data_IF_390846668012
#
_entry.id   IF_390846668012
#
_cell.length_a   1.000
_cell.length_b   1.000
_cell.length_c   1.000
_cell.angle_alpha   90.00
_cell.angle_beta   90.00
_cell.angle_gamma   90.00
#
_symmetry.space_group_name_H-M   'P 1'
#
loop_
_entity.id
_entity.type
_entity.pdbx_description
1 polymer ?
#
# COMPACT_ATOMS: atom_id res chain seq x y z
N UNK A 1 -6.00 30.40 12.49
CA UNK A 1 -4.93 29.53 12.70
C UNK A 1 -5.13 28.02 12.05
N UNK A 2 -4.67 27.79 11.10
CA UNK A 2 -5.09 26.70 10.06
C UNK A 2 -5.05 25.22 10.68
N UNK A 3 -6.10 24.76 10.94
CA UNK A 3 -6.38 23.48 11.37
C UNK A 3 -5.36 22.42 10.41
N UNK A 4 -4.26 21.80 10.40
CA UNK A 4 -3.02 21.29 9.63
C UNK A 4 -3.72 19.86 9.78
N UNK A 5 -4.74 19.55 9.02
CA UNK A 5 -5.47 18.71 8.08
C UNK A 5 -3.72 17.46 8.20
N UNK A 6 -3.56 16.87 9.09
CA UNK A 6 -3.01 15.84 8.56
C UNK A 6 -3.15 14.54 7.94
N UNK A 7 -3.11 14.78 6.55
CA UNK A 7 -3.45 14.05 5.46
C UNK A 7 -2.17 13.12 5.65
N UNK A 8 -2.73 11.92 6.66
CA UNK A 8 -2.52 10.87 6.12
C UNK A 8 -2.19 10.07 4.98
N UNK A 9 -1.87 10.52 3.86
CA UNK A 9 -1.87 10.03 2.35
C UNK A 9 -1.48 8.95 2.77
N UNK A 10 -2.02 7.53 3.14
CA UNK A 10 -2.16 6.42 3.63
C UNK A 10 -2.66 5.82 1.86
N UNK A 11 -1.87 5.51 0.97
CA UNK A 11 -2.13 4.89 -0.32
C UNK A 11 -2.40 3.34 0.15
N UNK A 12 -3.71 2.68 0.18
CA UNK A 12 -4.43 1.27 0.10
C UNK A 12 -4.38 0.91 -1.39
N UNK A 13 -3.91 -0.22 -1.66
CA UNK A 13 -4.18 -1.34 -2.21
C UNK A 13 -4.32 -2.07 -1.89
N UNK A 14 -5.31 -3.02 -3.01
CA UNK A 14 -6.50 -3.89 -3.24
C UNK A 14 -6.23 -5.15 -4.30
N UNK A 15 -5.80 -6.19 -3.98
CA UNK A 15 -5.80 -6.94 -5.04
C UNK A 15 -7.29 -7.46 -5.41
N UNK A 16 -7.53 -7.92 -6.89
CA UNK A 16 -8.81 -8.05 -7.57
C UNK A 16 -8.33 -9.36 -8.32
N UNK A 17 -9.22 -10.41 -8.11
CA UNK A 17 -9.19 -11.70 -8.83
C UNK A 17 -10.68 -11.78 -9.85
N UNK A 18 -10.17 -12.03 -10.66
CA UNK A 18 -11.41 -12.53 -11.65
C UNK A 18 -11.69 -13.61 -12.18
N UNK A 19 -12.78 -13.81 -12.02
CA UNK A 19 -13.40 -15.13 -12.08
C UNK A 19 -14.26 -14.89 -13.63
N UNK A 20 -13.92 -15.10 -14.59
CA UNK A 20 -14.33 -15.66 -16.12
C UNK A 20 -15.47 -14.46 -17.30
N UNK A 21 -15.30 -14.43 -18.10
CA UNK A 21 -15.96 -13.52 -19.19
C UNK A 21 -17.72 -13.71 -18.58
N UNK A 22 -18.10 -14.51 -17.90
CA UNK A 22 -19.61 -14.80 -18.35
C UNK A 22 -20.54 -14.44 -16.86
N UNK A 23 -19.77 -14.13 -16.03
CA UNK A 23 -20.42 -13.72 -14.81
C UNK A 23 -20.58 -12.35 -14.73
N UNK A 24 -21.29 -11.50 -14.28
CA UNK A 24 -21.02 -10.09 -13.66
C UNK A 24 -20.05 -10.20 -12.15
N UNK A 25 -19.29 -9.41 -12.37
CA UNK A 25 -18.16 -9.31 -11.36
C UNK A 25 -18.95 -8.73 -10.16
N UNK A 26 -18.60 -9.66 -8.88
CA UNK A 26 -18.93 -9.21 -7.81
C UNK A 26 -17.29 -8.68 -6.62
N UNK A 27 -17.83 -8.01 -5.84
CA UNK A 27 -17.11 -7.36 -4.36
C UNK A 27 -16.95 -8.72 -3.81
N UNK A 28 -15.97 -8.79 -2.56
CA UNK A 28 -16.21 -9.36 -1.33
C UNK A 28 -16.94 -8.94 -0.62
N UNK A 29 -17.95 -9.42 0.20
CA UNK A 29 -19.14 -8.83 1.05
C UNK A 29 -18.96 -7.32 1.94
N UNK A 30 -17.65 -7.45 2.67
CA UNK A 30 -17.02 -6.10 2.86
C UNK A 30 -16.34 -4.91 2.38
N UNK A 31 -15.48 -5.60 0.84
CA UNK A 31 -14.87 -4.81 0.52
C UNK A 31 -15.34 -3.75 0.19
N UNK A 32 -16.67 -3.70 -0.79
CA UNK A 32 -17.41 -2.67 -0.95
C UNK A 32 -17.56 -1.77 0.42
N UNK A 33 -18.24 -1.95 1.18
CA UNK A 33 -18.41 -0.80 2.20
C UNK A 33 -16.83 0.07 2.84
N UNK A 34 -15.43 -1.20 2.53
CA UNK A 34 -14.25 -0.51 2.76
C UNK A 34 -14.32 0.43 1.90
N UNK A 35 -14.27 -0.27 0.68
CA UNK A 35 -13.88 1.04 -0.47
C UNK A 35 -14.26 2.64 -0.30
N UNK A 36 -16.02 2.41 0.27
CA UNK A 36 -16.44 3.81 0.32
C UNK A 36 -16.03 4.16 1.49
N UNK A 37 -15.87 3.88 2.15
CA UNK A 37 -15.20 4.57 3.46
C UNK A 37 -14.09 5.00 3.81
N UNK A 38 -13.39 4.17 2.90
CA UNK A 38 -11.58 4.80 2.57
C UNK A 38 -11.91 6.35 2.01
N UNK A 39 -12.75 5.94 0.92
CA UNK A 39 -12.82 7.37 -0.30
C UNK A 39 -14.07 8.17 0.59
N UNK A 40 -14.64 8.22 1.37
CA UNK A 40 -15.31 9.16 2.15
C UNK A 40 -14.24 10.02 3.21
N UNK A 41 -13.55 8.74 3.81
CA UNK A 41 -12.31 9.77 4.67
C UNK A 41 -11.01 10.32 3.93
N UNK A 42 -11.71 10.18 2.84
CA UNK A 42 -10.04 10.88 1.95
C UNK A 42 -9.15 10.22 1.65
N UNK A 43 -8.91 8.91 2.24
CA UNK A 43 -7.75 7.41 2.10
C UNK A 43 -7.43 7.63 0.39
N UNK A 44 -6.55 8.09 -0.35
CA UNK A 44 -6.02 7.91 -1.81
C UNK A 44 -6.04 5.81 -1.49
N UNK A 45 -6.49 5.43 -2.83
CA UNK A 45 -6.50 3.76 -2.88
C UNK A 45 -6.26 3.48 -4.80
N UNK A 46 -5.23 2.59 -4.63
CA UNK A 46 -4.92 2.26 -6.00
C UNK A 46 -5.26 0.70 -6.19
N UNK A 47 -4.79 0.10 -7.15
CA UNK A 47 -4.77 -1.02 -7.95
C UNK A 47 -3.58 -1.56 -8.40
N UNK A 48 -2.66 -2.31 -7.80
CA UNK A 48 -1.44 -3.64 -8.33
C UNK A 48 -2.16 -5.20 -8.47
N UNK A 49 -2.26 -5.27 -9.76
CA UNK A 49 -2.83 -6.87 -10.46
C UNK A 49 -1.63 -7.32 -11.35
N UNK A 50 -1.20 -8.79 -10.83
CA UNK A 50 -0.64 -9.23 -11.53
C UNK A 50 -1.25 -9.90 -12.99
N UNK A 51 -2.84 -9.61 -13.44
CA UNK A 51 -3.43 -10.49 -14.08
C UNK A 51 -2.91 -10.53 -15.72
N UNK A 52 -3.10 -11.27 -16.15
CA UNK A 52 -2.22 -10.88 -17.57
C UNK A 52 -3.42 -11.09 -18.69
N UNK A 53 -4.86 -10.29 -18.10
CA UNK A 53 -5.53 -9.87 -18.87
C UNK A 53 -6.02 -9.05 -18.15
N UNK A 54 -5.19 -7.91 -18.59
CA UNK A 54 -5.35 -6.27 -17.85
C UNK A 54 -6.58 -5.52 -18.62
N UNK A 55 -7.13 -5.68 -19.43
CA UNK A 55 -8.68 -5.43 -20.55
C UNK A 55 -9.61 -5.64 -19.62
N UNK A 56 -9.85 -7.37 -19.55
CA UNK A 56 -11.00 -8.18 -18.73
C UNK A 56 -10.86 -7.14 -17.07
N UNK A 57 -9.90 -7.27 -16.58
CA UNK A 57 -9.87 -6.53 -15.16
C UNK A 57 -10.48 -5.31 -15.18
N UNK A 58 -9.74 -4.77 -15.98
CA UNK A 58 -10.05 -3.38 -16.41
C UNK A 58 -11.95 -2.97 -16.36
N UNK A 59 -12.62 -3.60 -17.84
CA UNK A 59 -13.78 -3.91 -17.53
C UNK A 59 -15.02 -4.19 -16.46
N UNK A 60 -13.93 -4.97 -15.36
CA UNK A 60 -14.73 -5.36 -14.03
C UNK A 60 -15.03 -4.01 -13.45
N UNK A 61 -13.48 -3.85 -13.28
CA UNK A 61 -13.43 -2.11 -11.99
C UNK A 61 -14.34 -0.93 -12.78
N UNK A 62 -14.48 -1.46 -13.96
CA UNK A 62 -15.33 -0.53 -14.90
C UNK A 62 -17.24 -1.10 -14.73
N UNK A 63 -17.67 -2.24 -14.58
CA UNK A 63 -18.58 -2.69 -14.32
C UNK A 63 -19.33 -2.57 -13.07
N UNK A 64 -18.32 -2.55 -11.78
CA UNK A 64 -18.29 -2.32 -10.64
C UNK A 64 -18.89 -0.92 -10.48
N UNK A 65 -18.42 -0.06 -11.25
CA UNK A 65 -18.70 1.68 -10.88
C UNK A 65 -17.44 2.01 -9.84
N UNK A 66 -15.98 1.22 -9.78
CA UNK A 66 -15.31 1.89 -8.65
C UNK A 66 -14.22 2.30 -9.38
N UNK A 67 -13.91 2.06 -10.46
CA UNK A 67 -12.93 3.33 -10.91
C UNK A 67 -12.27 4.39 -10.57
N UNK A 68 -13.44 5.30 -10.31
CA UNK A 68 -13.17 7.09 -9.79
C UNK A 68 -12.32 6.72 -8.56
N UNK A 69 -12.56 6.00 -8.29
CA UNK A 69 -12.07 5.55 -6.22
C UNK A 69 -10.25 5.40 -6.46
N UNK A 70 -9.68 5.08 -7.15
CA UNK A 70 -8.87 4.89 -7.62
C UNK A 70 -7.81 5.37 -8.84
N UNK A 71 -6.72 6.41 -7.56
CA UNK A 71 -5.97 7.11 -8.62
C UNK A 71 -4.86 6.90 -8.77
N UNK A 72 -4.72 5.63 -8.90
CA UNK A 72 -3.61 4.71 -10.01
C UNK A 72 -4.45 3.55 -9.67
N UNK A 73 -3.92 2.84 -11.61
CA UNK A 73 -4.33 1.44 -11.81
C UNK A 73 -2.99 0.84 -12.26
N UNK A 74 -1.95 -0.06 -11.34
CA UNK A 74 -1.16 -1.13 -12.01
C UNK A 74 -1.94 -2.19 -12.46
N UNK A 75 -2.34 -2.79 -13.32
CA UNK A 75 -3.00 -4.23 -13.95
C UNK A 75 -2.34 -4.90 -15.13
N UNK A 76 -1.19 -5.26 -14.86
CA UNK A 76 -0.59 -6.05 -15.96
C UNK A 76 0.45 -7.40 -15.24
N UNK A 77 0.73 -8.60 -16.15
CA UNK A 77 1.54 -9.62 -15.76
C UNK A 77 3.09 -9.26 -15.39
N UNK A 78 3.26 -9.34 -14.54
CA UNK A 78 5.25 -9.33 -14.39
C UNK A 78 5.29 -10.55 -13.27
N UNK A 79 6.94 -10.65 -13.63
CA UNK A 79 7.48 -11.86 -12.51
C UNK A 79 8.21 -11.14 -11.64
N UNK A 80 8.17 -10.10 -10.97
CA UNK A 80 8.84 -9.41 -9.77
C UNK A 80 7.32 -9.44 -8.68
N UNK A 81 6.82 -10.11 -8.53
CA UNK A 81 5.74 -10.35 -7.09
C UNK A 81 5.61 -8.97 -6.71
N UNK A 82 5.35 -7.86 -7.48
CA UNK A 82 4.62 -6.32 -7.79
C UNK A 82 5.36 -5.47 -7.06
N UNK A 83 6.69 -5.64 -6.92
CA UNK A 83 7.62 -4.64 -7.09
C UNK A 83 7.38 -3.33 -8.00
N UNK A 84 7.83 -3.86 -8.94
CA UNK A 84 7.24 -3.29 -10.17
C UNK A 84 6.28 -2.22 -10.36
N UNK A 85 4.92 -2.72 -9.78
CA UNK A 85 3.71 -2.32 -9.56
C UNK A 85 3.73 -0.88 -8.79
N UNK A 86 4.15 -0.99 -7.55
CA UNK A 86 4.46 -0.83 -6.44
C UNK A 86 5.43 0.88 -6.76
N UNK A 87 6.56 0.61 -7.80
CA UNK A 87 7.44 1.57 -8.52
C UNK A 87 6.66 2.73 -8.81
N UNK A 88 5.78 2.20 -10.21
CA UNK A 88 4.47 2.49 -10.47
C UNK A 88 4.16 3.61 -10.01
N UNK A 89 3.34 2.98 -9.01
CA UNK A 89 2.49 3.79 -8.14
C UNK A 89 3.16 4.71 -7.36
N UNK A 90 4.22 4.09 -6.48
CA UNK A 90 4.99 4.99 -6.11
C UNK A 90 5.39 6.41 -7.07
N UNK A 91 5.81 6.55 -8.28
CA UNK A 91 6.13 7.60 -9.23
C UNK A 91 4.87 8.16 -9.33
N UNK A 92 3.80 7.50 -9.88
CA UNK A 92 2.44 8.80 -10.25
C UNK A 92 1.68 9.45 -8.93
N UNK A 93 1.98 8.76 -7.58
CA UNK A 93 1.37 9.77 -6.62
C UNK A 93 2.05 10.24 -5.76
N UNK A 94 3.69 10.24 -5.99
CA UNK A 94 4.56 10.56 -5.03
C UNK A 94 5.02 9.85 -3.53
N UNK A 95 4.11 9.33 -3.26
CA UNK A 95 3.55 8.55 -1.95
C UNK A 95 4.94 7.46 -1.41
N UNK A 96 5.62 8.02 -0.22
CA UNK A 96 6.48 7.12 -0.02
C UNK A 96 6.09 5.82 0.84
N UNK A 97 6.79 4.61 0.33
CA UNK A 97 6.37 3.19 0.49
C UNK A 97 6.09 2.79 2.26
N UNK A 98 6.89 3.44 2.65
CA UNK A 98 6.28 3.16 4.74
C UNK A 98 4.83 4.67 5.02
N UNK A 99 4.48 4.95 4.00
CA UNK A 99 2.96 5.35 3.75
C UNK A 99 2.25 4.79 3.27
N UNK A 100 2.25 3.33 2.42
CA UNK A 100 1.78 2.70 2.18
C UNK A 100 1.06 1.49 3.07
N UNK A 101 -0.14 1.53 3.07
CA UNK A 101 -0.70 -0.28 3.37
C UNK A 101 -1.16 -0.80 2.32
N UNK A 102 -0.72 -2.10 2.21
CA UNK A 102 -1.00 -3.11 1.47
C UNK A 102 -1.77 -4.41 1.25
N UNK A 103 -2.97 -4.63 1.07
CA UNK A 103 -3.63 -6.16 0.96
C UNK A 103 -3.45 -7.42 0.05
N UNK A 104 -2.58 -8.17 -0.15
CA UNK A 104 -3.03 -9.31 -1.16
C UNK A 104 -3.28 -10.39 -0.55
N UNK A 105 -3.51 -11.50 -1.25
CA UNK A 105 -3.62 -13.39 -0.88
C UNK A 105 -2.21 -13.63 -1.11
N UNK A 106 -1.71 -13.35 -1.93
CA UNK A 106 -0.07 -14.37 -1.89
C UNK A 106 0.89 -13.91 -1.37
N UNK A 107 1.00 -14.26 -0.74
CA UNK A 107 2.67 -14.13 -0.06
C UNK A 107 3.87 -14.32 -0.61
N UNK A 108 3.95 -14.02 -1.85
CA UNK A 108 5.46 -13.90 -2.63
C UNK A 108 5.22 -12.46 -2.35
N UNK A 109 4.37 -12.19 -2.95
CA UNK A 109 3.71 -10.52 -3.05
C UNK A 109 3.97 -9.70 -1.51
N UNK A 110 3.28 -9.90 -0.56
CA UNK A 110 3.22 -9.88 0.53
C UNK A 110 4.90 -9.50 1.11
N UNK A 111 5.43 -10.16 1.36
CA UNK A 111 7.48 -10.73 1.35
C UNK A 111 7.81 -9.71 0.47
N UNK A 112 7.61 -9.74 -1.01
CA UNK A 112 8.51 -8.48 -1.90
C UNK A 112 8.07 -7.30 -1.55
N UNK A 113 7.01 -6.62 -1.50
CA UNK A 113 6.41 -5.60 -1.18
C UNK A 113 6.85 -5.45 0.17
N UNK A 114 6.63 -5.95 1.40
CA UNK A 114 7.21 -5.41 2.65
C UNK A 114 8.62 -4.88 2.67
N UNK A 115 9.43 -6.25 1.71
CA UNK A 115 10.70 -5.47 1.72
C UNK A 115 11.17 -3.99 1.28
N UNK A 116 9.91 -3.51 0.39
CA UNK A 116 10.02 -1.79 0.32
C UNK A 116 9.68 -1.11 1.10
N UNK A 117 9.40 -1.37 2.28
CA UNK A 117 8.88 -0.64 3.24
C UNK A 117 7.40 -0.71 3.48
N UNK A 118 6.53 -1.09 2.67
CA UNK A 118 4.84 -0.84 3.04
C UNK A 118 4.16 -1.81 4.00
N UNK A 119 3.56 -1.61 4.42
CA UNK A 119 2.85 -2.00 5.23
C UNK A 119 2.20 -3.05 4.75
N UNK A 120 2.08 -4.34 5.10
CA UNK A 120 1.93 -5.34 4.10
C UNK A 120 1.13 -6.74 4.70
N UNK A 121 -0.27 -7.12 4.28
CA UNK A 121 -1.19 -7.44 5.25
C UNK A 121 -1.59 -8.50 4.53
N UNK A 122 -1.91 -10.06 4.64
CA UNK A 122 -1.81 -11.30 4.08
C UNK A 122 -3.38 -11.97 4.08
N UNK A 123 -3.89 -11.68 3.07
CA UNK A 123 -5.56 -11.96 2.91
C UNK A 123 -6.12 -13.47 2.34
N UNK A 124 -7.00 -13.77 3.26
CA UNK A 124 -7.27 -15.15 2.34
C UNK A 124 -8.63 -14.89 1.49
N UNK A 125 -9.37 -14.30 1.63
CA UNK A 125 -10.47 -13.73 0.78
C UNK A 125 -10.99 -12.47 0.86
N UNK A 126 -10.23 -12.00 0.33
CA UNK A 126 -10.10 -10.89 0.00
C UNK A 126 -9.88 -9.98 1.40
N UNK A 127 -10.24 -8.49 1.47
CA UNK A 127 -10.16 -7.50 2.37
C UNK A 127 -11.37 -7.54 3.10
N UNK A 128 -11.85 -7.97 4.32
CA UNK A 128 -12.37 -7.25 5.21
C UNK A 128 -12.26 -6.42 6.81
N UNK A 129 -12.93 -6.23 7.41
CA UNK A 129 -12.94 -5.39 8.41
C UNK A 129 -11.84 -6.40 9.76
N UNK A 130 -11.56 -7.15 9.41
CA UNK A 130 -10.14 -7.39 11.04
C UNK A 130 -9.44 -7.72 10.10
N UNK A 131 -9.37 -7.77 8.95
CA UNK A 131 -8.25 -7.41 7.67
C UNK A 131 -7.74 -6.14 7.81
N UNK A 132 -8.65 -4.89 7.74
CA UNK A 132 -8.67 -3.82 7.45
C UNK A 132 -7.89 -3.40 8.97
N UNK A 133 -8.65 -3.76 9.93
CA UNK A 133 -8.58 -2.79 11.39
C UNK A 133 -6.93 -3.51 11.67
N UNK A 134 -6.41 -5.02 11.42
CA UNK A 134 -5.13 -5.31 11.40
C UNK A 134 -4.25 -4.22 10.45
N UNK A 135 -4.27 -4.28 9.57
CA UNK A 135 -3.50 -3.53 8.62
C UNK A 135 -3.24 -1.61 9.21
N UNK A 136 -4.35 -1.06 9.75
CA UNK A 136 -4.55 0.18 10.47
C UNK A 136 -3.40 -0.25 11.52
N UNK A 137 -3.48 -0.86 12.54
CA UNK A 137 -2.70 -1.09 13.61
C UNK A 137 -1.21 -1.41 13.41
N UNK A 138 -1.01 -1.99 12.33
CA UNK A 138 0.81 -2.11 11.99
C UNK A 138 0.67 -1.32 11.53
N UNK A 139 0.03 -0.92 10.49
CA UNK A 139 0.13 0.90 9.41
C UNK A 139 0.92 1.73 10.41
N UNK A 140 0.29 1.80 11.44
CA UNK A 140 0.47 3.32 12.66
C UNK A 140 1.79 2.92 13.50
N UNK A 141 1.76 1.20 14.16
CA UNK A 141 2.79 0.93 14.75
C UNK A 141 4.21 1.31 13.68
N UNK A 142 4.48 0.56 12.42
CA UNK A 142 5.32 0.87 11.77
C UNK A 142 5.82 2.64 11.33
N UNK A 143 4.80 3.54 11.64
CA UNK A 143 5.28 4.38 11.18
C UNK A 143 5.95 5.30 12.71
N UNK A 144 5.36 4.92 13.95
CA UNK A 144 5.51 5.14 15.17
C UNK A 144 7.51 4.62 15.19
N UNK A 145 7.66 3.37 15.12
CA UNK A 145 9.37 3.10 14.45
C UNK A 145 9.61 3.70 13.78
N UNK A 146 9.56 4.27 13.09
CA UNK A 146 10.06 4.93 11.47
C UNK A 146 10.41 5.87 12.24
N UNK A 147 9.57 6.51 12.97
CA UNK A 147 9.98 8.09 13.66
C UNK A 147 11.07 8.32 14.67
N UNK A 148 10.42 6.83 15.79
CA UNK A 148 11.98 6.88 16.37
C UNK A 148 13.10 6.06 16.23
N UNK A 149 12.92 6.01 15.09
CA UNK A 149 14.51 5.85 14.13
C UNK A 149 15.38 6.87 13.98
N UNK A 150 14.29 7.99 12.79
CA UNK A 150 14.45 8.66 12.89
C UNK A 150 15.43 10.16 13.62
N UNK A 151 14.95 9.84 14.66
CA UNK A 151 14.87 10.90 15.61
C UNK A 151 16.76 10.69 16.51
N UNK A 152 16.65 9.03 16.67
CA UNK A 152 17.80 8.45 16.98
C UNK A 152 18.86 8.89 16.36
N UNK A 153 18.88 8.52 14.65
CA UNK A 153 19.68 8.67 13.98
C UNK A 153 20.08 10.26 13.69
N UNK A 154 19.58 11.06 13.88
CA UNK A 154 19.35 12.23 14.05
C UNK A 154 20.65 12.80 15.36
N UNK A 155 20.32 12.47 16.26
CA UNK A 155 20.87 12.29 17.75
C UNK A 155 22.87 11.84 17.71
N UNK A 156 22.62 10.74 16.85
CA UNK A 156 24.25 10.51 16.54
C UNK A 156 24.57 11.20 15.63
N UNK A 157 24.31 11.44 14.53
CA UNK A 157 24.71 12.58 13.39
C UNK A 157 25.35 13.65 14.30
N UNK A 158 24.33 14.22 15.21
CA UNK A 158 24.68 15.62 15.46
C UNK A 158 25.92 15.53 16.89
N UNK A 159 26.53 14.23 17.14
CA UNK A 159 27.07 14.15 18.35
C UNK A 159 28.67 14.37 17.64
N UNK A 160 29.86 15.34 17.55
CA UNK A 160 30.62 15.73 16.85
C UNK A 160 31.97 14.69 17.42
N UNK A 161 31.67 14.16 18.06
CA UNK A 161 33.31 13.33 19.46
C UNK A 161 32.75 11.68 18.70
N UNK A 162 32.69 11.10 17.56
CA UNK A 162 32.82 10.36 17.19
C UNK A 162 33.83 9.79 16.05
N UNK A 163 34.74 10.98 15.74
CA UNK A 163 35.67 10.84 14.72
C UNK A 163 37.27 11.58 15.38
N UNK A 164 37.67 11.31 16.29
CA UNK A 164 39.14 11.41 16.89
C UNK A 164 39.45 9.90 17.68
N UNK A 165 40.34 9.17 17.32
CA UNK A 165 41.36 8.74 17.21
C UNK A 165 42.25 8.76 16.33
N UNK A 166 43.08 9.31 15.71
CA UNK A 166 44.98 9.55 16.32
C UNK A 166 45.23 8.87 15.70
N UNK A 167 45.77 8.56 14.53
CA UNK A 167 47.32 8.18 14.08
C UNK A 167 48.47 9.03 15.28
N UNK A 168 49.29 7.96 15.58
CA UNK A 168 50.47 7.42 16.19
C UNK A 168 50.54 6.12 15.98
N UNK A 169 52.09 5.96 15.67
CA UNK A 169 53.30 5.90 15.60
C UNK A 169 53.38 5.58 14.28
#
# INVERSE_FOLDING_TARGET
MGDEEVKNDALQIIGIDCVSKREMPSLFPQAKGILYALKEKGIDMAIASRSPTSDIAKTFIDQLNIKPMFVAQEIYASWTHKTDHFQRIHTRTGIPFNSMLFFDDEDRNIQSVSKMGVTSILVDNGVNLGALRQGLTEFSQNASRSEKNKQRWQKFSQNPNSSKKKDED
#
